data_IF_336548641195
#
_entry.id   IF_336548641195
#
_cell.length_a   1.000
_cell.length_b   1.000
_cell.length_c   1.000
_cell.angle_alpha   90.00
_cell.angle_beta   90.00
_cell.angle_gamma   90.00
#
_symmetry.space_group_name_H-M   'P 1'
#
loop_
_entity.id
_entity.type
_entity.pdbx_description
1 polymer ?
#
# COMPACT_ATOMS: atom_id res chain seq x y z
N UNK A 1 -5.64 4.56 6.41
CA UNK A 1 -5.56 3.79 5.39
C UNK A 1 -6.25 2.69 4.91
N UNK A 2 -6.94 2.79 3.35
CA UNK A 2 -7.59 1.73 3.48
C UNK A 2 -7.60 1.08 2.13
N UNK A 3 -7.66 -0.38 2.04
CA UNK A 3 -7.84 -0.73 0.95
C UNK A 3 -9.02 -1.04 0.23
N UNK A 4 -9.57 -0.37 -1.00
CA UNK A 4 -11.26 -0.71 -1.16
C UNK A 4 -10.59 -0.55 -2.68
N UNK A 5 -11.66 -1.78 -3.38
CA UNK A 5 -12.05 -1.76 -4.91
C UNK A 5 -13.11 -1.20 -5.21
N UNK A 6 -12.42 -0.18 -6.04
CA UNK A 6 -13.01 0.77 -7.02
C UNK A 6 -13.27 0.59 -8.55
N UNK A 7 -14.25 -0.03 -8.52
CA UNK A 7 -14.66 0.02 -10.61
C UNK A 7 -13.44 -1.50 -10.86
N UNK A 8 -13.05 -2.30 -10.26
CA UNK A 8 -12.90 -3.68 -10.40
C UNK A 8 -11.32 -3.20 -10.29
N UNK A 9 -10.64 -2.34 -9.68
CA UNK A 9 -9.32 -1.61 -9.19
C UNK A 9 -9.08 -1.76 -7.84
N UNK A 10 -8.11 -1.96 -7.22
CA UNK A 10 -7.89 -2.22 -6.02
C UNK A 10 -7.09 -0.86 -6.08
N UNK A 11 -7.40 -0.12 -4.49
CA UNK A 11 -6.75 1.19 -4.68
C UNK A 11 -6.55 1.43 -3.10
N UNK A 12 -5.14 1.64 -2.56
CA UNK A 12 -4.58 2.14 -1.18
C UNK A 12 -5.00 3.49 -1.02
N UNK A 13 -5.46 3.86 -0.35
CA UNK A 13 -5.80 4.88 0.09
C UNK A 13 -5.12 5.25 1.24
N UNK A 14 -3.45 6.15 1.40
CA UNK A 14 -3.26 6.32 2.36
C UNK A 14 -3.28 7.56 3.16
N UNK A 15 -3.69 8.48 2.52
CA UNK A 15 -4.25 10.18 2.61
C UNK A 15 -5.06 10.42 1.67
N UNK A 16 -5.81 11.83 1.99
CA UNK A 16 -6.91 12.05 0.96
C UNK A 16 -6.33 12.60 -0.29
N UNK A 17 -4.79 13.02 -0.42
CA UNK A 17 -4.32 13.16 -1.60
C UNK A 17 -3.29 12.31 -1.92
N UNK A 18 -3.15 10.95 -1.09
CA UNK A 18 -2.14 10.06 -1.33
C UNK A 18 -3.29 8.45 -1.97
N UNK A 19 -3.56 7.92 -2.76
CA UNK A 19 -4.27 7.62 -3.37
C UNK A 19 -3.47 6.48 -4.47
N UNK A 20 -3.17 5.26 -4.07
CA UNK A 20 -1.91 4.57 -5.04
C UNK A 20 -2.47 3.59 -5.92
N UNK A 21 -2.80 2.92 -7.25
CA UNK A 21 -3.07 1.57 -7.55
C UNK A 21 -1.95 0.54 -6.73
N UNK A 22 -3.01 -0.14 -6.36
CA UNK A 22 -2.39 -1.50 -5.37
C UNK A 22 -2.98 -2.57 -6.06
N UNK A 23 -1.31 -3.61 -6.42
CA UNK A 23 -2.01 -4.65 -7.40
C UNK A 23 -1.98 -5.97 -6.42
N UNK A 24 -3.10 -6.87 -6.92
CA UNK A 24 -3.88 -7.78 -6.13
C UNK A 24 -2.52 -8.67 -5.84
N UNK A 25 -1.60 -9.12 -6.90
CA UNK A 25 -0.42 -9.83 -6.41
C UNK A 25 0.47 -8.97 -5.17
N UNK A 26 0.50 -7.74 -5.32
CA UNK A 26 1.39 -7.27 -3.79
C UNK A 26 0.23 -7.33 -2.83
N UNK A 27 -1.45 -7.46 -2.42
CA UNK A 27 -2.09 -7.93 -1.74
C UNK A 27 -1.71 -9.50 -1.08
N UNK A 28 -1.92 -10.50 -2.07
CA UNK A 28 -1.59 -11.57 -1.89
C UNK A 28 0.09 -11.97 -1.09
N UNK A 29 1.06 -11.38 -1.60
CA UNK A 29 2.73 -11.50 -1.61
C UNK A 29 2.36 -10.48 0.44
N UNK A 30 2.11 -9.91 0.61
CA UNK A 30 1.92 -8.75 1.91
C UNK A 30 0.65 -9.83 2.68
N UNK A 31 -0.21 -10.61 2.82
CA UNK A 31 -0.24 -11.65 3.18
C UNK A 31 -0.06 -12.78 3.73
N UNK A 32 0.89 -12.95 2.38
CA UNK A 32 2.29 -14.09 3.50
C UNK A 32 3.35 -13.67 4.02
N UNK A 33 3.48 -12.27 3.93
CA UNK A 33 4.90 -12.21 4.20
C UNK A 33 4.47 -12.09 5.85
N UNK A 34 5.62 -12.11 7.09
CA UNK A 34 5.47 -11.72 8.04
C UNK A 34 5.62 -10.42 8.64
N UNK A 35 4.85 -9.77 9.67
CA UNK A 35 5.01 -8.25 9.73
C UNK A 35 6.14 -7.69 9.49
N UNK A 36 7.32 -8.08 10.00
CA UNK A 36 8.48 -7.98 9.91
C UNK A 36 9.41 -7.40 8.60
N UNK A 37 8.93 -8.22 7.79
CA UNK A 37 9.44 -7.89 6.28
C UNK A 37 8.49 -6.59 5.44
N UNK A 38 7.31 -6.49 6.03
CA UNK A 38 6.35 -5.26 5.43
C UNK A 38 6.98 -4.33 4.83
N UNK A 39 8.05 -3.49 5.76
CA UNK A 39 8.89 -2.71 5.63
C UNK A 39 9.76 -2.75 4.75
N UNK A 40 10.63 -3.73 3.97
CA UNK A 40 11.39 -3.94 3.26
C UNK A 40 10.46 -4.33 1.66
N UNK A 41 9.62 -5.05 1.62
CA UNK A 41 8.25 -4.91 0.97
C UNK A 41 8.10 -4.01 -0.02
N UNK A 42 7.96 -2.97 0.68
CA UNK A 42 7.30 -1.92 0.82
C UNK A 42 8.44 -0.89 -0.42
N UNK A 43 9.33 -0.93 0.76
CA UNK A 43 10.63 -0.11 -0.04
C UNK A 43 11.41 -0.76 -1.62
N UNK A 44 11.46 -2.16 -1.74
CA UNK A 44 11.75 -2.49 -2.74
C UNK A 44 10.85 -2.69 -3.65
N UNK A 45 9.69 -3.08 -3.51
CA UNK A 45 8.46 -3.48 -4.54
C UNK A 45 7.21 -2.23 -4.79
N UNK A 46 6.70 -1.67 -3.97
CA UNK A 46 5.56 -0.50 -3.85
C UNK A 46 5.85 0.55 -4.00
N UNK A 47 7.03 0.94 -3.49
CA UNK A 47 7.80 2.35 -3.58
C UNK A 47 8.30 2.74 -4.96
N UNK A 48 9.19 1.67 -5.73
CA UNK A 48 10.08 1.86 -7.15
C UNK A 48 8.55 2.09 -7.79
N UNK A 49 7.48 1.54 -7.97
CA UNK A 49 6.02 1.35 -8.86
C UNK A 49 5.80 2.82 -8.53
N UNK A 50 5.89 3.63 -7.81
CA UNK A 50 5.29 4.81 -7.65
C UNK A 50 5.55 5.81 -8.75
N UNK A 51 5.15 6.54 -8.80
CA UNK A 51 5.27 7.92 -9.92
C UNK A 51 5.91 8.96 -9.30
N UNK A 52 6.55 9.65 -9.66
CA UNK A 52 6.95 11.13 -8.69
C UNK A 52 6.02 11.73 -7.67
N UNK A 53 5.48 12.06 -8.59
CA UNK A 53 3.91 12.64 -7.31
C UNK A 53 3.64 11.84 -6.35
N UNK A 54 3.31 10.80 -6.31
CA UNK A 54 3.03 9.68 -5.21
C UNK A 54 3.92 9.56 -4.64
N UNK A 55 5.44 9.64 -5.10
CA UNK A 55 6.53 9.37 -3.87
C UNK A 55 6.91 10.37 -3.33
N UNK A 56 6.64 11.39 -3.91
CA UNK A 56 6.83 13.31 -3.14
C UNK A 56 5.77 13.57 -1.93
N UNK A 57 4.28 12.82 -2.29
CA UNK A 57 3.55 13.07 -0.66
C UNK A 57 3.95 11.58 -0.14
N UNK A 58 4.16 10.54 -0.44
CA UNK A 58 4.53 9.11 0.06
C UNK A 58 6.14 9.85 1.59
N UNK A 59 7.12 10.73 0.66
CA UNK A 59 7.85 10.75 1.37
C UNK A 59 7.43 12.21 2.71
N UNK A 60 6.34 12.56 2.40
CA UNK A 60 5.86 13.72 3.75
C UNK A 60 4.82 12.76 4.40
N UNK A 61 4.37 11.73 4.26
CA UNK A 61 3.24 10.90 4.86
C UNK A 61 3.81 10.05 5.64
N UNK A 62 3.69 10.19 6.98
CA UNK A 62 4.04 9.17 8.05
C UNK A 62 2.62 7.58 7.37
N UNK A 63 3.41 6.67 6.83
CA UNK A 63 2.96 5.33 6.92
C UNK A 63 3.15 4.69 7.81
N UNK A 64 2.06 4.23 8.73
CA UNK A 64 2.20 2.90 9.77
C UNK A 64 1.61 1.59 8.95
N UNK A 65 3.40 0.78 9.01
CA UNK A 65 3.24 -0.68 8.74
C UNK A 65 1.62 -1.53 9.02
N UNK A 66 1.29 -1.23 9.97
CA UNK A 66 0.37 -1.82 10.94
C UNK A 66 -1.30 -1.32 10.42
N UNK A 67 -0.94 -0.43 9.73
CA UNK A 67 -2.53 0.39 8.97
C UNK A 67 -2.91 -0.25 7.87
N UNK A 68 -1.15 -0.46 6.95
CA UNK A 68 -1.12 -1.02 5.86
C UNK A 68 -1.56 -2.63 6.26
N UNK A 69 -0.83 -3.16 7.28
CA UNK A 69 -1.49 -5.01 7.62
C UNK A 69 -3.04 -4.86 7.41
N UNK A 70 -3.88 -4.09 8.53
CA UNK A 70 -5.21 -4.30 8.79
C UNK A 70 -6.23 -3.87 7.25
N UNK A 71 -5.11 -2.97 6.44
CA UNK A 71 -5.38 -3.02 5.17
C UNK A 71 -6.05 -3.39 3.90
N UNK A 72 -4.26 -4.64 3.85
CA UNK A 72 -4.93 -5.56 3.53
C UNK A 72 -5.25 -6.99 3.61
N UNK A 73 -5.38 -7.29 5.20
CA UNK A 73 -6.17 -8.04 5.98
C UNK A 73 -7.75 -7.85 5.65
N UNK A 74 -8.34 -6.77 5.75
CA UNK A 74 -9.58 -6.44 5.73
C UNK A 74 -10.22 -6.33 4.26
N UNK A 75 -9.03 -6.03 3.08
CA UNK A 75 -9.69 -6.05 1.53
C UNK A 75 -10.32 -7.49 1.59
N UNK A 76 -11.56 -7.68 1.05
CA UNK A 76 -12.03 -8.91 0.30
C UNK A 76 -12.25 -8.64 -1.00
#
# INVERSE_FOLDING_TARGET
MILERIQGALMLHITPELCIYFRSEWVEQLRALPYDQFGEFIRSTIYPSLSDKERRLWNKTTINNRDLQAAVQAAI
#
